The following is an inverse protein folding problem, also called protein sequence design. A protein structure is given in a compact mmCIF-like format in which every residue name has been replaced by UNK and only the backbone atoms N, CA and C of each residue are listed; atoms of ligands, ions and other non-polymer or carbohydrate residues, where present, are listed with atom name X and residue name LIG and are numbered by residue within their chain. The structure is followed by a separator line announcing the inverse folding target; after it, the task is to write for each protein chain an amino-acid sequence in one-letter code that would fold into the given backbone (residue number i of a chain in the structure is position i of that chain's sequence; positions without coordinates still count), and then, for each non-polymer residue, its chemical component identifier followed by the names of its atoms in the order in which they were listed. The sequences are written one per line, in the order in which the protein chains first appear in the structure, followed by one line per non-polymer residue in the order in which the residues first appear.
data_IF_673593135024
#
_entry.id   IF_673593135024
#
_cell.length_a   1.000
_cell.length_b   1.000
_cell.length_c   1.000
_cell.angle_alpha   90.00
_cell.angle_beta   90.00
_cell.angle_gamma   90.00
#
_symmetry.space_group_name_H-M   'P 1'
#
loop_
_entity.id
_entity.type
_entity.pdbx_description
1 polymer ?
#
# COMPACT_ATOMS: atom_id res chain seq x y z
N UNK A 1 27.20 3.65 0.00
CA UNK A 1 26.56 4.18 -0.26
C UNK A 1 26.41 4.72 1.32
N UNK A 2 27.13 6.20 1.91
CA UNK A 2 26.96 6.36 3.53
C UNK A 2 25.84 6.86 3.76
N UNK A 3 25.25 6.65 5.11
CA UNK A 3 23.81 6.67 5.34
C UNK A 3 23.76 8.37 5.64
N UNK A 4 22.74 9.27 5.13
CA UNK A 4 22.63 10.67 5.63
C UNK A 4 22.84 10.90 6.85
N UNK A 5 23.34 12.26 6.87
CA UNK A 5 23.44 12.92 8.15
C UNK A 5 22.48 13.32 8.68
N UNK A 6 22.02 13.30 10.15
CA UNK A 6 21.11 13.59 10.69
C UNK A 6 20.30 15.39 10.46
N UNK A 7 21.26 15.88 10.09
CA UNK A 7 21.07 17.34 9.52
C UNK A 7 20.43 17.16 8.03
N UNK A 8 21.33 16.49 7.21
CA UNK A 8 20.99 16.19 5.68
C UNK A 8 19.32 15.59 5.52
N UNK A 9 19.20 14.95 6.58
CA UNK A 9 17.71 14.06 6.52
C UNK A 9 16.35 15.41 7.57
N UNK A 10 17.20 16.07 8.47
CA UNK A 10 15.83 17.00 8.49
C UNK A 10 15.84 18.76 7.30
N UNK A 11 16.64 18.90 6.70
CA UNK A 11 16.83 19.53 5.85
C UNK A 11 16.04 18.63 4.63
N UNK A 12 16.00 17.78 3.89
CA UNK A 12 15.15 17.35 3.22
C UNK A 12 13.88 16.96 3.53
N UNK A 13 13.43 16.53 4.72
CA UNK A 13 12.39 16.83 5.49
C UNK A 13 11.52 17.88 5.17
N UNK A 14 12.09 19.12 5.61
CA UNK A 14 11.67 20.19 5.54
C UNK A 14 11.16 20.91 4.23
N UNK A 15 12.38 20.37 3.26
CA UNK A 15 11.96 20.94 2.03
C UNK A 15 11.27 20.41 1.31
N UNK A 16 10.69 18.77 1.72
CA UNK A 16 9.69 18.26 1.33
C UNK A 16 8.20 18.61 1.82
N UNK A 17 8.56 18.82 2.87
CA UNK A 17 7.22 19.77 3.95
C UNK A 17 6.57 20.73 3.19
N UNK A 18 7.98 21.49 2.93
CA UNK A 18 7.46 23.12 2.03
C UNK A 18 6.94 23.20 0.45
N UNK A 19 7.90 21.89 -0.30
CA UNK A 19 7.36 22.09 -1.44
C UNK A 19 6.48 20.98 -2.41
N UNK A 20 6.20 20.41 -1.61
CA UNK A 20 5.63 19.02 -1.82
C UNK A 20 4.41 19.45 -1.86
N UNK A 21 3.67 19.15 -2.71
CA UNK A 21 1.85 19.81 -3.08
C UNK A 21 0.41 18.80 -2.26
N UNK A 22 1.44 17.51 -1.61
CA UNK A 22 0.61 16.51 -0.98
C UNK A 22 0.56 17.39 0.57
N UNK A 23 1.20 18.21 0.81
CA UNK A 23 1.24 18.59 2.25
C UNK A 23 0.22 20.02 2.32
N UNK A 24 0.21 20.50 1.17
CA UNK A 24 -1.19 21.60 1.14
C UNK A 24 -2.00 21.44 2.39
N UNK A 25 -2.01 22.77 3.58
CA UNK A 25 -3.20 22.65 4.32
C UNK A 25 -2.96 22.26 5.58
N UNK A 26 -1.93 21.21 5.41
CA UNK A 26 -0.93 20.35 6.71
C UNK A 26 -0.67 21.02 7.73
N UNK A 27 -1.28 21.40 8.84
CA UNK A 27 -0.64 22.01 9.79
C UNK A 27 0.18 20.52 11.13
N UNK A 28 1.28 21.21 11.60
CA UNK A 28 2.30 20.09 12.37
C UNK A 28 2.29 20.72 13.58
N UNK A 29 2.33 20.20 14.87
CA UNK A 29 3.24 20.64 16.13
C UNK A 29 4.10 20.65 16.79
N UNK A 30 4.94 19.66 15.61
CA UNK A 30 5.93 18.81 15.76
C UNK A 30 7.55 19.80 14.64
N UNK A 31 8.31 19.36 15.01
CA UNK A 31 9.73 20.20 13.73
C UNK A 31 10.03 18.64 13.15
N UNK A 32 10.46 18.72 11.50
CA UNK A 32 11.39 18.10 10.97
C UNK A 32 12.63 17.45 11.86
N UNK A 33 13.09 17.79 13.24
CA UNK A 33 14.22 17.59 13.90
C UNK A 33 13.54 16.48 14.92
N UNK A 34 12.34 16.89 15.49
CA UNK A 34 11.44 16.13 16.50
C UNK A 34 11.12 14.56 15.26
N UNK A 35 10.75 14.69 14.59
CA UNK A 35 10.35 12.98 13.83
C UNK A 35 11.84 12.44 13.17
N UNK A 36 12.83 13.01 12.59
CA UNK A 36 14.11 12.52 12.52
C UNK A 36 14.74 11.81 13.96
N UNK A 37 14.92 12.58 14.77
CA UNK A 37 15.40 12.09 16.27
C UNK A 37 14.78 11.03 16.48
N UNK A 38 13.51 10.59 15.72
CA UNK A 38 12.40 9.90 16.54
C UNK A 38 12.86 8.69 14.98
N UNK A 39 13.11 8.60 14.39
CA UNK A 39 12.80 7.86 13.24
C UNK A 39 13.97 6.59 13.43
N UNK A 40 15.43 7.20 13.58
CA UNK A 40 16.44 6.10 13.41
C UNK A 40 17.07 6.15 12.26
N UNK A 41 18.02 5.78 12.42
CA UNK A 41 19.62 5.93 11.20
C UNK A 41 18.75 5.23 10.20
N UNK A 42 18.01 3.83 10.01
CA UNK A 42 18.01 3.05 9.37
C UNK A 42 16.37 3.03 8.62
N UNK A 43 16.48 3.69 7.37
CA UNK A 43 14.77 3.24 6.84
C UNK A 43 14.73 2.61 6.57
N UNK A 44 13.46 1.80 7.06
CA UNK A 44 13.10 0.17 6.35
C UNK A 44 12.30 0.20 5.15
N UNK A 45 12.60 -0.14 3.81
CA UNK A 45 11.40 0.23 2.71
C UNK A 45 10.66 -0.95 2.19
N UNK A 46 9.75 -0.39 1.77
CA UNK A 46 8.49 -1.67 1.47
C UNK A 46 8.61 -1.56 0.06
N UNK A 47 9.45 -1.96 -0.58
CA UNK A 47 9.05 -1.55 -2.34
C UNK A 47 7.62 -1.66 -2.98
N UNK A 48 7.24 -2.64 -3.05
CA UNK A 48 5.84 -2.80 -3.08
C UNK A 48 4.82 -1.96 -2.78
N UNK A 49 4.74 -1.66 -1.61
CA UNK A 49 4.14 -0.99 -0.43
C UNK A 49 4.21 0.62 -1.28
N UNK A 50 5.27 0.75 -1.45
CA UNK A 50 5.76 2.55 -2.04
C UNK A 50 5.45 2.55 -3.52
N UNK A 51 5.51 1.58 -4.09
CA UNK A 51 5.38 1.36 -5.56
C UNK A 51 3.48 1.69 -6.03
N UNK A 52 3.05 0.75 -5.01
CA UNK A 52 1.42 0.76 -4.98
C UNK A 52 0.95 2.21 -4.96
N UNK A 53 1.38 2.72 -3.53
CA UNK A 53 1.17 4.15 -3.06
C UNK A 53 0.88 5.23 -3.98
N UNK A 54 2.43 5.45 -4.31
CA UNK A 54 2.88 6.29 -5.61
C UNK A 54 2.07 6.53 -6.73
N UNK A 55 1.74 4.99 -7.37
CA UNK A 55 0.54 4.97 -8.08
C UNK A 55 -0.69 5.65 -7.96
N UNK A 56 -1.05 4.62 -7.01
CA UNK A 56 -2.50 5.01 -7.04
C UNK A 56 -2.78 7.31 -6.59
N UNK A 57 -1.76 7.60 -6.12
CA UNK A 57 -1.63 9.03 -5.72
C UNK A 57 -1.63 9.93 -7.13
N UNK A 58 -0.86 8.96 -7.83
CA UNK A 58 -1.04 9.57 -9.66
C UNK A 58 -2.04 9.53 -10.10
N UNK A 59 -2.93 8.40 -10.24
CA UNK A 59 -4.13 7.69 -10.48
C UNK A 59 -5.35 8.82 -10.41
N UNK A 60 -5.50 8.96 -9.01
CA UNK A 60 -6.66 9.75 -8.11
C UNK A 60 -6.38 11.16 -8.56
N UNK A 61 -5.40 11.70 -8.95
CA UNK A 61 -4.60 12.92 -9.33
C UNK A 61 -4.94 13.17 -11.01
N UNK A 62 -5.11 12.36 -11.80
CA UNK A 62 -4.77 12.19 -12.84
C UNK A 62 -5.47 11.57 -13.94
N UNK A 63 -6.33 10.80 -13.22
CA UNK A 63 -7.46 10.04 -13.87
C UNK A 63 -8.96 10.26 -13.64
N UNK A 64 -10.06 10.46 -14.92
CA UNK A 64 -11.13 10.78 -14.20
C UNK A 64 -12.02 9.76 -13.03
N UNK A 65 -11.61 8.78 -12.84
CA UNK A 65 -11.72 7.94 -12.40
C UNK A 65 -10.95 6.74 -12.17
N UNK A 66 -10.69 5.95 -11.16
CA UNK A 66 -9.86 4.71 -10.59
C UNK A 66 -10.84 3.34 -11.38
N UNK A 67 -10.66 2.51 -12.38
CA UNK A 67 -11.09 0.79 -12.13
C UNK A 67 -10.88 0.54 -10.73
N UNK A 68 -11.33 -0.46 -10.26
CA UNK A 68 -11.31 -1.19 -9.08
C UNK A 68 -12.50 -2.36 -9.00
N UNK A 69 -12.21 -3.36 -8.44
CA UNK A 69 -13.23 -4.24 -8.17
C UNK A 69 -12.39 -5.11 -6.59
N UNK A 70 -13.31 -5.66 -5.87
CA UNK A 70 -12.72 -6.17 -4.74
C UNK A 70 -12.24 -7.44 -4.85
N UNK A 71 -10.86 -8.02 -4.01
CA UNK A 71 -10.51 -9.19 -4.11
C UNK A 71 -9.77 -9.56 -3.09
N UNK A 72 -10.50 -11.34 -2.71
CA UNK A 72 -10.05 -11.62 -1.13
C UNK A 72 -8.80 -12.62 -1.24
N UNK A 73 -8.17 -13.28 -2.77
CA UNK A 73 -7.58 -14.08 -3.58
C UNK A 73 -6.37 -13.70 -4.12
N UNK A 74 -5.29 -14.27 -4.63
CA UNK A 74 -4.37 -13.66 -5.16
C UNK A 74 -5.12 -13.70 -6.72
N UNK A 75 -5.62 -15.41 -6.64
CA UNK A 75 -5.81 -15.57 -8.08
C UNK A 75 -7.17 -14.34 -8.45
N UNK A 76 -7.92 -13.93 -7.98
CA UNK A 76 -9.11 -12.86 -7.87
C UNK A 76 -8.40 -11.62 -7.92
N UNK A 77 -7.09 -11.36 -7.88
CA UNK A 77 -7.03 -10.06 -7.82
C UNK A 77 -5.90 -10.03 -9.20
N UNK A 78 -4.80 -11.21 -9.50
CA UNK A 78 -4.23 -11.13 -10.88
C UNK A 78 -5.22 -11.19 -12.08
N UNK A 79 -5.74 -12.17 -11.79
CA UNK A 79 -7.50 -11.37 -13.19
C UNK A 79 -7.74 -10.09 -13.66
N UNK A 80 -8.10 -9.88 -12.15
CA UNK A 80 -8.53 -8.12 -12.58
C UNK A 80 -7.48 -7.56 -12.37
N UNK A 81 -5.93 -7.52 -12.53
CA UNK A 81 -5.37 -6.53 -13.29
C UNK A 81 -5.07 -7.00 -14.35
N UNK A 82 -5.15 -8.19 -14.77
CA UNK A 82 -4.65 -8.85 -16.38
C UNK A 82 -5.98 -7.94 -17.48
N UNK A 83 -7.59 -7.90 -16.65
CA UNK A 83 -8.70 -7.72 -17.47
C UNK A 83 -8.30 -6.08 -17.78
N UNK A 84 -7.47 -5.14 -16.70
CA UNK A 84 -7.00 -4.04 -16.76
C UNK A 84 -7.58 -3.40 -15.96
N UNK A 85 -7.81 -3.73 -14.49
CA UNK A 85 -8.28 -2.82 -13.39
C UNK A 85 -6.91 -2.50 -13.13
N UNK A 86 -7.32 -0.82 -12.52
CA UNK A 86 -6.04 -0.13 -12.14
C UNK A 86 -5.41 -0.37 -10.30
N UNK A 87 -6.77 -0.55 -9.83
CA UNK A 87 -6.18 -0.79 -8.02
C UNK A 87 -7.33 -2.39 -8.01
N UNK A 88 -6.76 -2.46 -6.78
CA UNK A 88 -7.89 -3.80 -6.42
C UNK A 88 -8.20 -2.83 -4.64
N UNK A 89 -9.31 -3.21 -4.53
CA UNK A 89 -10.04 -3.25 -2.99
C UNK A 89 -9.53 -3.69 -2.49
N UNK A 90 -9.85 -3.65 -0.89
CA UNK A 90 -9.96 -4.87 -0.40
C UNK A 90 -10.89 -4.39 0.85
N UNK A 91 -11.54 -5.20 1.13
CA UNK A 91 -13.09 -4.78 1.92
C UNK A 91 -12.02 -5.64 3.09
N UNK A 92 -12.56 -4.89 4.30
CA UNK A 92 -12.39 -5.22 5.48
C UNK A 92 -13.70 -5.67 6.09
N UNK A 93 -15.02 -5.78 5.56
CA UNK A 93 -15.85 -6.43 5.91
C UNK A 93 -16.21 -8.17 4.85
N UNK A 94 -15.14 -8.18 4.00
CA UNK A 94 -15.11 -9.38 3.38
C UNK A 94 -14.29 -9.80 4.28
N UNK A 95 -13.19 -9.43 4.71
CA UNK A 95 -12.51 -10.31 5.54
C UNK A 95 -12.76 -10.85 6.22
N UNK A 96 -13.32 -9.79 8.00
CA UNK A 96 -13.65 -10.44 8.51
C UNK A 96 -14.80 -11.65 8.61
N UNK A 97 -15.65 -11.33 7.42
CA UNK A 97 -16.76 -12.43 6.93
C UNK A 97 -15.74 -13.70 6.70
N UNK A 98 -14.94 -14.06 5.83
CA UNK A 98 -15.24 -14.96 4.53
C UNK A 98 -13.05 -15.03 5.19
N UNK A 99 -12.18 -14.38 5.50
CA UNK A 99 -10.96 -14.24 4.86
C UNK A 99 -10.00 -14.02 6.51
N UNK A 100 -10.83 -13.87 7.71
CA UNK A 100 -9.46 -13.68 8.98
C UNK A 100 -9.35 -15.02 8.99
N UNK A 101 -7.86 -14.39 10.00
CA UNK A 101 -7.16 -15.37 10.66
C UNK A 101 -8.18 -16.54 11.66
N UNK A 102 -8.83 -16.07 12.07
CA UNK A 102 -9.65 -17.34 13.25
C UNK A 102 -10.24 -18.16 12.38
N UNK A 103 -10.79 -18.25 11.64
CA UNK A 103 -11.07 -18.95 10.36
C UNK A 103 -13.45 -18.75 11.41
N UNK A 104 -13.54 -17.97 11.51
CA UNK A 104 -14.70 -17.43 11.87
C UNK A 104 -15.14 -16.15 11.53
N UNK A 105 -16.52 -16.67 11.00
CA UNK A 105 -17.15 -15.20 10.46
C UNK A 105 -17.16 -14.09 11.87
N UNK A 106 -17.05 -13.20 11.55
CA UNK A 106 -17.14 -12.12 12.21
C UNK A 106 -17.71 -11.19 11.81
N UNK A 107 -19.26 -10.66 12.48
CA UNK A 107 -20.20 -9.91 12.04
C UNK A 107 -19.81 -8.30 11.89
N UNK A 108 -18.54 -7.99 13.00
CA UNK A 108 -18.31 -6.63 13.22
C UNK A 108 -17.09 -6.82 13.23
N UNK A 109 -16.19 -5.81 12.07
CA UNK A 109 -15.10 -5.59 11.92
C UNK A 109 -13.65 -5.48 12.89
N UNK A 110 -14.36 -5.13 14.34
CA UNK A 110 -13.65 -4.35 15.44
C UNK A 110 -13.26 -5.87 16.15
N UNK A 111 -13.87 -7.14 16.05
CA UNK A 111 -13.98 -8.53 16.80
C UNK A 111 -13.00 -8.86 16.16
N UNK A 112 -12.95 -9.32 15.09
CA UNK A 112 -11.34 -10.01 14.23
C UNK A 112 -10.19 -9.60 14.54
N UNK A 113 -9.19 -10.74 14.83
CA UNK A 113 -7.97 -10.21 14.65
C UNK A 113 -7.42 -9.28 13.65
N UNK A 114 -6.80 -8.30 14.47
CA UNK A 114 -5.87 -7.43 13.17
C UNK A 114 -5.37 -7.38 12.43
N UNK A 115 -4.46 -8.96 12.63
CA UNK A 115 -3.47 -9.54 11.48
C UNK A 115 -3.95 -9.96 10.66
N UNK A 116 -5.50 -10.00 10.29
CA UNK A 116 -6.15 -10.51 9.34
C UNK A 116 -6.13 -9.82 7.81
N UNK A 117 -5.99 -9.24 7.86
CA UNK A 117 -6.14 -7.65 6.59
C UNK A 117 -4.68 -8.00 6.28
N UNK A 118 -3.70 -7.49 6.59
CA UNK A 118 -2.43 -8.09 6.57
C UNK A 118 -2.02 -9.67 5.84
N UNK A 119 -2.42 -10.14 6.86
CA UNK A 119 -2.37 -11.51 5.80
C UNK A 119 -2.86 -12.14 4.37
N UNK A 120 -3.83 -11.24 4.30
CA UNK A 120 -4.83 -11.17 2.88
C UNK A 120 -3.86 -10.56 1.99
N UNK A 121 -3.62 -9.40 2.30
CA UNK A 121 -2.60 -8.57 1.83
C UNK A 121 -1.08 -9.09 0.62
N UNK A 122 -0.61 -10.12 1.97
CA UNK A 122 0.67 -10.55 2.32
C UNK A 122 0.26 -11.72 0.96
N UNK A 123 -0.70 -12.27 0.85
CA UNK A 123 -0.99 -13.75 0.30
C UNK A 123 -1.19 -12.51 -1.11
N UNK A 124 -1.84 -11.44 -1.31
CA UNK A 124 -2.12 -10.98 -2.91
C UNK A 124 -0.89 -10.49 -3.23
N UNK A 125 0.37 -10.03 -2.78
CA UNK A 125 1.23 -9.83 -3.06
C UNK A 125 2.48 -10.74 -3.63
N UNK A 126 1.96 -11.71 -2.71
CA UNK A 126 3.10 -13.58 -2.89
C UNK A 126 2.29 -13.55 -4.77
N UNK A 127 1.43 -13.44 -5.11
CA UNK A 127 0.63 -13.70 -5.71
C UNK A 127 1.35 -13.06 -7.59
N UNK A 128 1.11 -11.37 -7.34
CA UNK A 128 1.33 -10.91 -8.19
C UNK A 128 2.87 -10.87 -7.79
N UNK A 129 3.91 -11.07 -7.06
CA UNK A 129 5.20 -11.31 -7.14
C UNK A 129 5.61 -12.68 -7.80
N UNK A 130 4.83 -13.86 -8.04
CA UNK A 130 4.83 -14.67 -8.83
C UNK A 130 4.64 -14.65 -9.91
N UNK A 131 3.39 -13.67 -10.88
CA UNK A 131 2.90 -13.94 -11.99
C UNK A 131 3.92 -12.77 -12.79
N UNK A 132 4.48 -11.45 -11.81
CA UNK A 132 5.82 -11.03 -12.02
C UNK A 132 7.16 -11.88 -12.58
N UNK A 133 7.32 -12.75 -11.76
CA UNK A 133 8.59 -14.11 -12.27
C UNK A 133 8.43 -14.54 -13.14
N UNK A 134 6.54 -15.38 -13.62
CA UNK A 134 6.66 -16.03 -14.77
C UNK A 134 6.45 -15.14 -15.97
N UNK A 135 5.92 -14.50 -15.92
CA UNK A 135 6.20 -13.31 -17.39
C UNK A 135 7.79 -12.86 -17.59
N UNK A 136 8.26 -11.95 -16.79
CA UNK A 136 9.49 -11.92 -16.72
C UNK A 136 10.70 -12.99 -17.22
N UNK A 137 10.26 -14.06 -16.77
CA UNK A 137 11.13 -15.35 -17.35
C UNK A 137 10.50 -15.81 -18.75
N UNK A 138 9.87 -15.45 -18.97
CA UNK A 138 9.65 -15.83 -20.60
C UNK A 138 9.69 -14.19 -21.33
N UNK A 139 10.31 -13.42 -21.19
CA UNK A 139 10.76 -12.55 -21.66
C UNK A 139 9.50 -11.74 -22.16
N UNK A 140 8.82 -11.36 -21.41
CA UNK A 140 7.34 -10.67 -21.00
C UNK A 140 7.69 -9.09 -19.86
N UNK A 141 7.20 -8.10 -20.53
CA UNK A 141 6.59 -7.15 -19.44
C UNK A 141 5.43 -6.26 -19.81
N UNK A 142 4.35 -7.21 -19.95
CA UNK A 142 3.35 -6.38 -20.65
C UNK A 142 2.53 -6.28 -19.76
N UNK A 143 1.94 -6.77 -18.28
CA UNK A 143 1.83 -6.44 -17.22
C UNK A 143 2.37 -5.94 -16.30
N UNK A 144 2.14 -4.66 -15.44
CA UNK A 144 2.71 -4.29 -14.38
C UNK A 144 1.98 -4.38 -12.76
N UNK A 145 2.54 -6.27 -12.27
CA UNK A 145 2.32 -6.48 -11.00
C UNK A 145 2.62 -5.75 -10.00
N UNK A 146 3.82 -5.17 -10.31
CA UNK A 146 4.51 -4.34 -9.02
C UNK A 146 4.18 -3.59 -8.62
N UNK A 147 2.99 -3.04 -9.02
CA UNK A 147 2.68 -1.57 -8.46
C UNK A 147 0.55 -1.65 -8.09
N UNK A 148 -0.06 -3.27 -8.31
CA UNK A 148 -1.07 -2.95 -8.58
C UNK A 148 -2.18 -2.92 -6.65
N UNK A 149 -1.02 -3.17 -5.39
CA UNK A 149 -1.63 -3.04 -4.26
C UNK A 149 -1.90 -1.40 -3.66
N UNK A 150 -3.17 -1.51 -3.52
CA UNK A 150 -3.82 -0.58 -3.46
C UNK A 150 -4.85 -0.45 -2.17
N UNK A 151 -4.75 -0.26 -0.55
CA UNK A 151 -5.07 -0.29 0.19
C UNK A 151 -6.82 0.20 0.49
N UNK A 152 -7.97 -0.23 0.43
CA UNK A 152 -8.66 0.55 0.45
C UNK A 152 -9.72 -0.31 1.73
N UNK A 153 -8.98 0.56 3.03
CA UNK A 153 -10.49 -0.26 4.20
C UNK A 153 -11.59 0.97 4.35
N UNK A 154 -12.67 0.75 4.17
CA UNK A 154 -13.86 1.12 4.53
C UNK A 154 -14.26 0.56 5.90
N UNK A 155 -13.91 1.18 6.70
CA UNK A 155 -14.00 1.26 8.55
C UNK A 155 -12.88 1.46 9.23
N UNK A 156 -13.25 2.27 10.56
CA UNK A 156 -12.79 2.50 11.38
C UNK A 156 -11.78 1.70 11.43
N UNK A 157 -10.26 1.71 10.75
CA UNK A 157 -9.18 1.45 11.05
C UNK A 157 -8.36 2.09 11.90
N UNK A 158 -8.14 2.36 13.60
CA UNK A 158 -6.92 2.74 13.81
C UNK A 158 -5.88 1.61 13.54
N UNK A 159 -5.02 2.38 13.02
CA UNK A 159 -3.62 1.41 12.90
C UNK A 159 -2.67 2.05 13.98
#
# INVERSE_FOLDING_TARGET
MQAPTREESIRALEQDWAENPRWKGVRRTYSAADVVRLAGSVRVEHTLARRGAEKLWSLVNTEPFVNTLGALTGNQAMQQVKAGLKAIYLSGWQVAGDANIAGEMYPDQSLYPANSVPMVVKRINNTFTRADQIQWSEGKNDIDYSSQLHWWTCGTGTA
#
